data_IF_794274201309
#
_entry.id   IF_794274201309
#
_cell.length_a   1.000
_cell.length_b   1.000
_cell.length_c   1.000
_cell.angle_alpha   90.00
_cell.angle_beta   90.00
_cell.angle_gamma   90.00
#
_symmetry.space_group_name_H-M   'P 1'
#
loop_
_entity.id
_entity.type
_entity.pdbx_description
1 polymer ?
#
# COMPACT_ATOMS: atom_id res chain seq x y z
N UNK A 1 16.91 -57.07 -24.68
CA UNK A 1 16.59 -55.42 -24.75
C UNK A 1 15.71 -54.91 -23.84
N UNK A 2 15.65 -54.68 -22.58
CA UNK A 2 14.25 -54.36 -21.86
C UNK A 2 14.83 -53.56 -20.33
N UNK A 3 15.66 -52.83 -20.46
CA UNK A 3 16.55 -52.14 -19.07
C UNK A 3 16.94 -50.96 -19.24
N UNK A 4 16.29 -50.16 -20.28
CA UNK A 4 16.95 -48.76 -20.63
C UNK A 4 15.68 -47.76 -20.60
N UNK A 5 14.53 -47.66 -19.94
CA UNK A 5 13.44 -46.89 -20.23
C UNK A 5 12.88 -46.33 -18.61
N UNK A 6 13.69 -46.81 -17.70
CA UNK A 6 12.75 -46.31 -16.07
C UNK A 6 13.83 -45.37 -15.83
N UNK A 7 14.54 -44.40 -16.59
CA UNK A 7 15.27 -43.12 -15.51
C UNK A 7 14.84 -41.81 -15.96
N UNK A 8 13.80 -41.88 -16.98
CA UNK A 8 13.32 -40.01 -17.45
C UNK A 8 12.37 -39.52 -16.48
N UNK A 9 11.92 -40.03 -15.31
CA UNK A 9 10.36 -39.84 -15.11
C UNK A 9 10.65 -39.31 -13.98
N UNK A 10 12.01 -38.99 -13.11
CA UNK A 10 11.91 -38.20 -11.44
C UNK A 10 12.59 -36.90 -11.33
N UNK A 11 12.83 -36.24 -12.71
CA UNK A 11 14.01 -34.61 -12.57
C UNK A 11 12.42 -33.69 -12.59
N UNK A 12 11.13 -34.09 -13.02
CA UNK A 12 10.27 -32.65 -13.33
C UNK A 12 9.53 -31.86 -12.35
N UNK A 13 9.53 -33.06 -10.78
CA UNK A 13 8.85 -32.88 -9.71
C UNK A 13 9.69 -31.65 -8.91
N UNK A 14 11.11 -31.64 -9.16
CA UNK A 14 11.97 -30.63 -8.00
C UNK A 14 12.11 -29.19 -8.15
N UNK A 15 11.28 -28.90 -9.37
CA UNK A 15 11.88 -26.99 -9.68
C UNK A 15 10.12 -26.40 -9.43
N UNK A 16 9.59 -26.67 -8.53
CA UNK A 16 8.75 -25.73 -7.82
C UNK A 16 9.06 -25.17 -6.68
N UNK A 17 9.88 -26.23 -5.66
CA UNK A 17 9.87 -25.97 -4.45
C UNK A 17 10.57 -24.44 -4.02
N UNK A 18 10.91 -23.70 -4.72
CA UNK A 18 11.70 -22.43 -3.98
C UNK A 18 11.87 -20.98 -4.67
N UNK A 19 10.16 -21.00 -5.06
CA UNK A 19 10.39 -19.34 -5.11
C UNK A 19 10.12 -19.14 -3.36
N UNK A 20 11.09 -18.56 -3.33
CA UNK A 20 10.82 -17.97 -1.66
C UNK A 20 9.56 -16.83 -1.72
N UNK A 21 8.71 -17.13 -1.26
CA UNK A 21 7.80 -16.54 -0.57
C UNK A 21 8.02 -15.16 0.44
N UNK A 22 8.52 -14.02 -0.37
CA UNK A 22 9.01 -12.74 0.13
C UNK A 22 7.43 -12.60 0.87
N UNK A 23 7.68 -12.29 1.76
CA UNK A 23 6.74 -12.02 2.64
C UNK A 23 5.66 -10.53 1.82
N UNK A 24 4.63 -10.55 1.33
CA UNK A 24 4.42 -9.22 0.10
C UNK A 24 3.77 -8.23 2.12
N UNK A 25 5.07 -8.10 2.11
CA UNK A 25 4.95 -6.82 3.20
C UNK A 25 3.55 -5.55 2.59
N UNK A 26 2.80 -5.55 3.27
CA UNK A 26 1.72 -4.65 3.28
C UNK A 26 2.65 -2.85 3.40
N UNK A 27 2.45 -2.18 2.08
CA UNK A 27 3.38 -1.08 2.03
C UNK A 27 2.43 -0.43 2.89
N UNK A 28 3.47 0.75 3.88
CA UNK A 28 2.50 1.16 4.84
C UNK A 28 1.72 2.46 4.07
N UNK A 29 0.19 2.63 4.33
CA UNK A 29 -0.59 3.20 3.43
C UNK A 29 -1.94 3.71 4.13
N UNK A 30 -2.38 4.36 3.81
CA UNK A 30 -3.67 4.90 4.09
C UNK A 30 -4.69 5.26 3.42
N UNK A 31 -6.03 4.34 3.57
CA UNK A 31 -7.09 4.57 2.79
C UNK A 31 -8.46 5.06 3.55
N UNK A 32 -8.92 6.60 2.37
CA UNK A 32 -9.60 6.98 3.55
C UNK A 32 -11.14 7.07 2.58
N UNK A 33 -12.15 7.02 2.92
CA UNK A 33 -13.71 7.00 2.32
C UNK A 33 -12.88 8.69 1.68
N UNK A 34 -13.59 9.26 2.56
CA UNK A 34 -13.68 10.94 2.12
C UNK A 34 -12.11 11.65 2.91
N UNK A 35 -11.97 12.66 2.15
CA UNK A 35 -11.01 13.37 2.70
C UNK A 35 -11.21 15.21 2.09
N UNK A 36 -11.03 15.73 3.15
CA UNK A 36 -10.97 17.32 2.70
C UNK A 36 -9.63 17.77 2.07
N UNK A 37 -9.24 18.29 1.19
CA UNK A 37 -7.95 18.60 0.61
C UNK A 37 -8.14 20.16 1.00
N UNK A 38 -6.81 20.89 1.39
CA UNK A 38 -6.16 22.44 1.43
C UNK A 38 -5.45 22.59 0.50
N UNK A 39 -5.19 23.47 -0.22
CA UNK A 39 -4.04 23.77 -0.94
C UNK A 39 -2.95 24.41 -0.13
N UNK A 40 -1.90 23.80 0.10
CA UNK A 40 -0.71 24.99 0.57
C UNK A 40 -0.01 25.16 -0.17
N UNK A 41 0.10 26.25 -0.93
CA UNK A 41 1.17 26.13 -1.95
C UNK A 41 1.31 25.38 -2.85
N UNK A 42 2.41 24.41 -3.28
CA UNK A 42 2.25 23.62 -4.29
C UNK A 42 2.24 22.05 -4.14
N UNK A 43 1.69 21.92 -2.72
CA UNK A 43 1.48 20.87 -2.25
C UNK A 43 -0.26 21.10 -1.53
N UNK A 44 -0.41 19.73 -0.86
CA UNK A 44 -1.94 19.87 -0.25
C UNK A 44 -1.73 19.23 0.90
N UNK A 45 -2.79 19.87 2.12
CA UNK A 45 -2.91 19.07 3.39
C UNK A 45 -4.28 18.16 3.26
N UNK A 46 -4.43 17.06 3.82
CA UNK A 46 -5.65 16.30 3.72
C UNK A 46 -5.88 16.57 5.44
N UNK A 47 -7.73 16.15 5.79
CA UNK A 47 -7.82 16.23 7.07
C UNK A 47 -9.19 15.29 6.96
N UNK A 48 -9.08 14.71 7.95
CA UNK A 48 -10.61 13.22 8.15
C UNK A 48 -11.04 12.74 9.09
N UNK A 49 -11.62 12.14 9.64
CA UNK A 49 -12.45 11.23 10.45
C UNK A 49 -12.53 10.03 9.85
N UNK A 50 -12.00 8.89 9.97
CA UNK A 50 -12.09 7.44 9.62
C UNK A 50 -11.34 6.93 8.28
N UNK A 51 -10.05 7.07 8.38
CA UNK A 51 -9.35 6.92 7.10
C UNK A 51 -8.40 5.63 8.14
N UNK A 52 -8.35 4.17 7.49
CA UNK A 52 -7.69 3.30 7.67
C UNK A 52 -6.41 3.05 7.26
N UNK A 53 -4.98 3.05 7.88
CA UNK A 53 -3.86 2.62 7.44
C UNK A 53 -2.40 2.81 8.40
N UNK A 54 -1.39 2.41 8.08
CA UNK A 54 -0.17 3.31 8.80
C UNK A 54 0.64 3.76 8.02
N UNK A 55 1.87 4.28 8.78
CA UNK A 55 2.73 5.45 8.31
C UNK A 55 3.10 6.09 8.61
N UNK A 56 3.83 7.37 8.73
CA UNK A 56 4.42 8.29 9.33
C UNK A 56 5.21 9.29 8.05
N UNK A 57 5.93 8.58 7.60
CA UNK A 57 6.75 9.78 6.44
C UNK A 57 6.19 9.12 4.84
N UNK A 58 6.20 9.86 3.98
CA UNK A 58 6.18 9.75 2.16
C UNK A 58 4.84 8.29 2.30
N UNK A 59 4.30 8.49 2.55
CA UNK A 59 2.94 7.58 2.66
C UNK A 59 1.88 7.90 1.94
N UNK A 60 2.01 6.87 0.75
CA UNK A 60 1.15 6.56 0.02
C UNK A 60 -0.42 6.99 0.50
N UNK A 61 -1.76 7.97 0.15
CA UNK A 61 -2.84 7.96 1.18
C UNK A 61 -4.09 7.79 -0.67
N UNK A 62 -5.02 7.65 -0.06
CA UNK A 62 -5.97 6.89 -1.09
C UNK A 62 -7.42 7.44 -0.50
N UNK A 63 -7.87 8.50 -1.42
CA UNK A 63 -9.23 8.94 -0.97
C UNK A 63 -10.07 8.80 -2.11
N UNK A 64 -11.30 7.43 -1.68
CA UNK A 64 -12.30 7.08 -2.22
C UNK A 64 -12.88 7.82 -3.49
N UNK A 65 -13.56 9.05 -2.16
CA UNK A 65 -14.72 9.77 -3.17
C UNK A 65 -14.42 10.97 -2.03
N UNK A 66 -15.30 11.72 -3.01
CA UNK A 66 -15.53 13.44 -2.46
C UNK A 66 -15.03 13.99 -3.77
N UNK A 67 -14.61 15.44 -3.27
CA UNK A 67 -14.09 16.54 -3.98
C UNK A 67 -12.37 16.52 -3.61
N UNK A 68 -11.74 16.15 -2.75
CA UNK A 68 -10.45 14.82 -2.63
C UNK A 68 -10.27 14.26 -3.35
N UNK A 69 -11.04 13.27 -3.80
CA UNK A 69 -10.70 11.71 -4.56
C UNK A 69 -9.67 11.87 -5.56
N UNK A 70 -8.64 10.84 -5.09
CA UNK A 70 -7.28 10.80 -5.60
C UNK A 70 -6.26 9.67 -4.94
N UNK A 71 -5.44 9.52 -5.93
CA UNK A 71 -4.17 9.19 -4.74
C UNK A 71 -3.10 10.42 -4.32
N UNK A 72 -2.75 10.11 -3.31
CA UNK A 72 -1.83 11.36 -2.55
C UNK A 72 -0.14 10.47 -2.37
N UNK A 73 0.76 11.18 -2.92
CA UNK A 73 2.16 10.94 -1.80
C UNK A 73 1.98 11.94 -0.66
N UNK A 74 1.84 11.90 1.00
CA UNK A 74 2.26 13.09 1.48
C UNK A 74 3.34 12.48 2.64
N UNK A 75 4.01 13.88 2.29
CA UNK A 75 5.45 13.60 3.04
C UNK A 75 5.15 13.41 5.10
N UNK A 76 3.89 13.92 5.21
CA UNK A 76 4.13 13.23 6.67
C UNK A 76 2.32 13.22 7.21
N UNK A 77 1.84 12.13 8.19
CA UNK A 77 0.84 11.62 8.27
C UNK A 77 0.69 11.55 9.63
N UNK A 78 -0.24 12.22 10.37
CA UNK A 78 -0.64 12.25 12.02
C UNK A 78 -1.98 11.51 11.93
N UNK A 79 -1.99 9.99 12.36
CA UNK A 79 -3.13 9.37 12.79
C UNK A 79 -3.56 9.64 14.24
N UNK A 80 -4.96 9.92 14.73
CA UNK A 80 -5.11 10.06 16.39
C UNK A 80 -5.97 8.63 16.71
N UNK A 81 -5.54 7.90 17.13
CA UNK A 81 -6.33 6.07 17.25
C UNK A 81 -7.64 6.71 18.11
N UNK A 82 -7.33 7.77 19.33
CA UNK A 82 -8.90 7.79 19.99
C UNK A 82 -9.78 8.52 19.55
N UNK A 83 -9.69 9.39 18.46
CA UNK A 83 -10.37 10.18 17.98
C UNK A 83 -10.88 9.82 16.03
N UNK A 84 -9.72 8.93 15.71
CA UNK A 84 -10.10 8.08 14.41
C UNK A 84 -9.55 9.49 13.49
N UNK A 85 -8.59 10.46 14.04
CA UNK A 85 -8.65 11.67 13.22
C UNK A 85 -7.12 11.66 12.45
N UNK A 86 -7.09 11.81 11.52
CA UNK A 86 -6.25 11.88 9.97
C UNK A 86 -5.82 13.11 9.75
N UNK A 87 -4.48 13.52 9.87
CA UNK A 87 -4.11 14.72 9.10
C UNK A 87 -2.71 14.32 8.61
N UNK A 88 -2.86 14.99 7.15
CA UNK A 88 -1.45 14.63 6.39
C UNK A 88 -1.19 16.05 5.70
N UNK A 89 0.21 16.18 5.72
CA UNK A 89 0.57 17.47 4.80
C UNK A 89 1.86 17.32 4.11
N UNK A 90 2.14 17.98 2.95
CA UNK A 90 2.83 18.05 2.23
C UNK A 90 2.66 17.22 1.02
N UNK A 91 1.26 16.52 0.65
CA UNK A 91 0.68 15.81 -0.09
C UNK A 91 0.66 16.37 -1.61
N UNK A 92 1.66 15.49 -2.31
CA UNK A 92 1.63 15.72 -3.93
C UNK A 92 0.20 14.71 -4.47
N UNK A 93 -0.38 14.95 -5.31
CA UNK A 93 -1.61 14.42 -6.20
C UNK A 93 -0.58 13.42 -7.22
N UNK A 94 -0.81 12.06 -6.89
CA UNK A 94 -0.04 10.90 -7.72
C UNK A 94 -0.98 10.52 -9.00
#
# INVERSE_FOLDING_TARGET
MVLKRAIVLAATALLMASVPASPAQAEPGYFCLTATATRTGDTYALSQTGCTGSGTYDVPVLVWSGPAAGGYVCRQVTYYPLTSEFEARGCVRS
#
